data_IF_138706522545
#
_entry.id   IF_138706522545
#
_cell.length_a   1.000
_cell.length_b   1.000
_cell.length_c   1.000
_cell.angle_alpha   90.00
_cell.angle_beta   90.00
_cell.angle_gamma   90.00
#
_symmetry.space_group_name_H-M   'P 1'
#
loop_
_entity.id
_entity.type
_entity.pdbx_description
1 polymer ?
#
# COMPACT_ATOMS: atom_id res chain seq x y z
N UNK A 1 -7.92 -4.41 -13.81
CA UNK A 1 -8.90 -3.36 -13.53
C UNK A 1 -8.51 -1.77 -14.00
N UNK A 2 -8.03 -1.05 -12.98
CA UNK A 2 -7.41 0.44 -13.07
C UNK A 2 -6.64 0.33 -14.91
N UNK A 3 -5.65 -0.88 -15.25
CA UNK A 3 -4.92 -0.45 -16.49
C UNK A 3 -5.85 -0.68 -17.83
N UNK A 4 -7.02 -1.32 -17.81
CA UNK A 4 -8.00 -1.05 -18.65
C UNK A 4 -8.65 0.47 -18.29
N UNK A 5 -9.13 1.22 -17.30
CA UNK A 5 -9.90 2.23 -17.15
C UNK A 5 -8.66 3.24 -17.85
N UNK A 6 -7.54 3.64 -17.81
CA UNK A 6 -6.77 3.82 -18.30
C UNK A 6 -6.33 3.80 -19.80
N UNK A 7 -6.05 2.37 -20.40
CA UNK A 7 -6.31 2.64 -22.10
C UNK A 7 -7.74 2.98 -22.29
N UNK A 8 -8.78 3.28 -21.96
CA UNK A 8 -9.66 3.60 -22.36
C UNK A 8 -10.10 4.99 -22.19
N UNK A 9 -10.04 5.26 -20.78
CA UNK A 9 -9.88 6.74 -20.65
C UNK A 9 -8.12 7.48 -20.51
N UNK A 10 -7.39 7.56 -21.24
CA UNK A 10 -6.04 8.07 -20.67
C UNK A 10 -6.03 9.91 -19.78
N UNK A 11 -6.93 10.32 -20.77
CA UNK A 11 -6.83 11.86 -20.25
C UNK A 11 -7.69 11.93 -18.71
N UNK A 12 -8.93 11.20 -18.56
CA UNK A 12 -9.35 11.11 -17.02
C UNK A 12 -8.58 10.59 -16.02
N UNK A 13 -8.14 9.33 -16.84
CA UNK A 13 -7.29 8.20 -15.65
C UNK A 13 -6.03 7.88 -15.94
N UNK A 14 -5.42 8.71 -16.05
CA UNK A 14 -4.07 8.58 -16.50
C UNK A 14 -3.70 7.51 -15.79
N UNK A 15 -1.80 6.96 -16.39
CA UNK A 15 -1.12 6.46 -15.84
C UNK A 15 0.08 6.45 -16.00
N UNK A 16 1.24 6.34 -15.32
CA UNK A 16 2.74 6.42 -15.85
C UNK A 16 3.73 5.03 -15.03
N UNK A 17 4.21 4.66 -16.25
CA UNK A 17 4.82 3.67 -16.27
C UNK A 17 5.70 3.21 -15.52
N UNK A 18 6.54 4.62 -14.99
CA UNK A 18 7.51 4.43 -13.55
C UNK A 18 7.01 5.16 -12.66
N UNK A 19 5.27 5.04 -12.49
CA UNK A 19 4.82 5.31 -11.30
C UNK A 19 5.21 7.01 -11.09
N UNK A 20 4.93 7.52 -11.26
CA UNK A 20 4.94 9.27 -11.23
C UNK A 20 3.92 9.82 -11.27
N UNK A 21 3.66 10.10 -9.56
CA UNK A 21 2.39 10.25 -8.93
C UNK A 21 1.71 11.36 -9.42
N UNK A 22 2.51 12.82 -9.71
CA UNK A 22 1.50 13.93 -9.90
C UNK A 22 1.09 12.91 -12.00
N UNK A 23 1.59 12.34 -12.69
CA UNK A 23 0.90 11.90 -13.53
C UNK A 23 -0.32 10.92 -13.64
N UNK A 24 0.30 9.69 -12.47
CA UNK A 24 -1.22 9.08 -12.54
C UNK A 24 -2.24 9.09 -11.83
N UNK A 25 -3.21 8.60 -12.33
CA UNK A 25 -5.00 8.83 -11.23
C UNK A 25 -4.72 8.28 -10.11
N UNK A 26 -5.04 9.03 -9.26
CA UNK A 26 -5.04 8.45 -7.40
C UNK A 26 -5.76 7.84 -7.39
N UNK A 27 -6.48 6.96 -7.96
CA UNK A 27 -7.18 5.50 -7.44
C UNK A 27 -5.95 4.54 -7.93
N UNK A 28 -5.10 4.55 -8.44
CA UNK A 28 -3.99 3.80 -8.95
C UNK A 28 -3.16 3.89 -7.36
N UNK A 29 -3.34 4.33 -6.03
CA UNK A 29 -2.47 4.77 -5.11
C UNK A 29 -3.65 4.01 -3.86
N UNK A 30 -4.58 4.87 -4.14
CA UNK A 30 -5.86 5.07 -2.94
C UNK A 30 -6.16 3.31 -3.21
N UNK A 31 -6.53 2.43 -4.16
CA UNK A 31 -7.01 1.19 -4.13
C UNK A 31 -5.99 -0.03 -4.58
N UNK A 32 -5.11 0.42 -4.42
CA UNK A 32 -4.19 -1.00 -4.98
C UNK A 32 -3.63 -1.45 -3.72
N UNK A 33 -3.17 -2.69 -3.81
CA UNK A 33 -2.43 -3.64 -2.70
C UNK A 33 -1.20 -3.53 -2.69
N UNK A 34 -0.32 -3.29 -2.14
CA UNK A 34 1.31 -3.37 -2.60
C UNK A 34 1.62 -4.52 -1.19
N UNK A 35 2.88 -4.56 -1.76
CA UNK A 35 3.80 -5.97 -0.92
C UNK A 35 4.29 -4.89 -0.06
N UNK A 36 4.65 -5.24 1.15
CA UNK A 36 5.30 -4.13 2.41
C UNK A 36 6.23 -5.18 3.11
N UNK A 37 7.73 -4.90 3.89
CA UNK A 37 8.14 -5.95 4.51
C UNK A 37 7.88 -5.11 6.05
N UNK A 38 7.49 -6.40 7.11
CA UNK A 38 7.14 -6.25 7.81
C UNK A 38 8.67 -5.44 9.04
N UNK A 39 10.32 -6.15 9.01
CA UNK A 39 10.83 -5.17 8.95
C UNK A 39 11.41 -4.77 7.86
N UNK A 40 11.43 -3.42 7.60
CA UNK A 40 11.98 -2.38 6.44
C UNK A 40 13.73 -3.15 6.16
N UNK A 41 13.93 -3.23 4.89
CA UNK A 41 15.87 -3.52 4.33
C UNK A 41 16.18 -2.43 4.95
N UNK A 42 15.91 -1.47 5.05
CA UNK A 42 16.97 -0.53 6.19
C UNK A 42 17.32 -0.52 7.09
N UNK A 43 16.23 -1.94 8.06
CA UNK A 43 16.75 -2.29 8.88
C UNK A 43 17.58 -3.72 9.16
N UNK A 44 17.67 -4.13 7.97
CA UNK A 44 17.99 -5.75 7.90
C UNK A 44 17.67 -6.71 7.58
N UNK A 45 16.06 -6.39 7.46
CA UNK A 45 14.72 -7.55 7.18
C UNK A 45 15.14 -8.03 5.26
N UNK A 46 14.73 -9.57 5.86
CA UNK A 46 15.51 -10.12 4.74
C UNK A 46 14.55 -9.71 3.08
N UNK A 47 14.42 -9.38 2.41
CA UNK A 47 13.81 -9.25 1.23
C UNK A 47 12.63 -10.20 0.43
N UNK A 48 13.30 -11.54 0.51
CA UNK A 48 12.89 -12.49 0.09
C UNK A 48 12.23 -13.91 1.25
N UNK A 49 12.17 -13.47 2.52
CA UNK A 49 11.30 -14.27 3.44
C UNK A 49 10.43 -13.53 3.32
N UNK A 50 9.20 -14.88 3.20
CA UNK A 50 7.80 -14.85 2.87
C UNK A 50 6.84 -14.49 4.58
N UNK A 51 7.78 -14.90 5.35
CA UNK A 51 6.89 -14.67 7.12
C UNK A 51 6.98 -13.01 6.76
N UNK A 52 8.68 -12.20 6.18
CA UNK A 52 8.50 -10.81 6.76
C UNK A 52 7.61 -10.24 5.30
N UNK A 53 7.33 -10.76 4.11
CA UNK A 53 6.44 -9.80 3.14
C UNK A 53 4.86 -9.94 3.70
N UNK A 54 4.30 -8.67 3.99
CA UNK A 54 2.82 -8.83 3.95
C UNK A 54 2.13 -7.92 2.73
N UNK A 55 0.80 -7.99 2.53
CA UNK A 55 0.15 -7.24 1.71
C UNK A 55 -0.79 -5.83 2.50
N UNK A 56 -0.21 -4.95 2.26
CA UNK A 56 -0.77 -3.92 2.60
C UNK A 56 -1.62 -2.70 1.82
N UNK A 57 -2.02 -1.76 2.25
CA UNK A 57 -2.64 -0.38 1.41
C UNK A 57 -1.35 0.27 1.35
N UNK A 58 -1.75 0.91 -0.25
CA UNK A 58 -0.07 1.86 -0.43
C UNK A 58 -0.13 3.16 0.47
N UNK A 59 -1.73 3.50 1.15
CA UNK A 59 -1.22 4.33 2.08
C UNK A 59 -0.41 4.33 3.70
N UNK A 60 -0.53 2.80 4.51
CA UNK A 60 -0.04 2.20 4.99
C UNK A 60 1.72 1.73 4.52
N UNK A 61 1.69 1.86 3.75
CA UNK A 61 2.59 1.26 2.75
C UNK A 61 4.04 2.72 3.13
N UNK A 62 3.59 3.26 2.29
CA UNK A 62 3.77 5.15 1.74
C UNK A 62 4.15 5.72 3.61
N UNK A 63 2.90 5.16 4.73
CA UNK A 63 3.26 5.67 5.85
C UNK A 63 4.60 5.40 6.86
N UNK A 64 4.38 3.74 6.61
CA UNK A 64 5.28 2.99 7.79
C UNK A 64 6.79 3.46 6.58
N UNK A 65 6.58 3.12 5.54
CA UNK A 65 8.17 3.12 4.60
C UNK A 65 9.10 2.57 5.11
N UNK A 66 10.30 3.23 5.13
CA UNK A 66 11.32 2.18 6.21
C UNK A 66 11.81 2.36 7.67
N UNK A 67 10.05 3.06 8.31
CA UNK A 67 10.53 2.69 9.90
C UNK A 67 9.47 1.20 10.25
N UNK A 68 10.17 0.62 12.01
CA UNK A 68 9.50 -0.21 12.31
C UNK A 68 7.71 -0.18 12.69
N UNK A 69 7.04 -1.27 12.43
CA UNK A 69 5.54 -0.96 13.02
C UNK A 69 5.33 -0.36 14.54
N UNK A 70 6.16 -0.45 15.34
CA UNK A 70 6.20 0.27 16.59
C UNK A 70 6.27 2.09 16.20
N UNK A 71 7.29 2.07 15.49
CA UNK A 71 7.48 3.63 15.07
C UNK A 71 6.32 4.47 14.65
N UNK A 72 5.31 3.49 13.97
CA UNK A 72 4.07 4.18 13.22
C UNK A 72 3.19 4.13 13.92
N UNK A 73 3.20 3.09 15.02
CA UNK A 73 2.02 2.31 15.75
C UNK A 73 1.12 1.47 15.17
N UNK A 74 1.20 0.66 13.84
CA UNK A 74 1.02 -0.07 13.32
C UNK A 74 0.92 -1.40 14.07
N UNK A 75 -0.82 -2.17 13.81
CA UNK A 75 -0.20 -3.69 14.51
C UNK A 75 -1.51 -4.91 13.28
N UNK A 76 -0.82 -5.64 13.44
CA UNK A 76 -1.73 -7.15 12.60
C UNK A 76 -2.73 -7.07 13.56
N UNK A 77 -4.08 -6.79 12.53
CA UNK A 77 -5.23 -7.39 12.90
C UNK A 77 -5.32 -8.58 13.42
N UNK A 78 -6.04 -8.67 14.94
CA UNK A 78 -6.02 -10.25 15.28
C UNK A 78 -6.83 -10.77 14.52
N UNK A 79 -7.76 -10.76 13.76
CA UNK A 79 -8.84 -11.68 12.76
C UNK A 79 -9.07 -10.55 11.61
N UNK A 80 -8.40 -11.48 9.94
CA UNK A 80 -9.03 -10.92 9.02
C UNK A 80 -10.53 -10.59 8.70
N UNK A 81 -11.25 -11.05 9.55
CA UNK A 81 -12.69 -10.55 9.38
C UNK A 81 -13.25 -9.56 9.60
N UNK A 82 -12.26 -8.72 11.08
CA UNK A 82 -12.77 -7.65 11.47
C UNK A 82 -12.33 -6.38 10.80
N UNK A 83 -11.48 -6.74 9.80
CA UNK A 83 -11.38 -5.57 9.18
C UNK A 83 -12.41 -4.89 7.76
N UNK A 84 -13.78 -5.89 7.99
CA UNK A 84 -14.59 -4.79 6.71
C UNK A 84 -15.69 -4.32 7.96
N UNK A 85 -15.53 -3.98 9.22
CA UNK A 85 -16.86 -3.34 9.92
C UNK A 85 -15.63 -2.07 11.05
N UNK A 86 -14.42 -2.33 11.03
CA UNK A 86 -13.54 -1.23 11.20
C UNK A 86 -12.83 -0.29 9.96
N UNK A 87 -13.55 1.20 9.48
CA UNK A 87 -12.88 1.69 8.56
C UNK A 87 -11.23 1.35 8.22
N UNK A 88 -10.49 0.96 7.62
CA UNK A 88 -9.63 0.42 7.21
C UNK A 88 -8.50 1.90 7.90
N UNK A 89 -7.24 1.51 8.46
CA UNK A 89 -6.40 2.41 9.33
C UNK A 89 -6.11 3.48 8.47
N UNK A 90 -5.93 3.49 7.29
CA UNK A 90 -5.95 4.46 5.93
C UNK A 90 -7.17 5.41 6.15
N UNK A 91 -7.63 5.46 6.93
CA UNK A 91 -9.36 6.50 7.49
C UNK A 91 -8.65 7.85 8.25
N UNK A 92 -8.28 7.54 9.03
CA UNK A 92 -7.46 8.95 9.96
C UNK A 92 -6.35 9.59 9.18
N UNK A 93 -6.77 10.74 8.86
CA UNK A 93 -5.58 12.06 8.24
C UNK A 93 -5.22 12.21 9.74
#
# INVERSE_FOLDING_TARGET
MMRLLSAEFPDQFPFHRNWKTTDTHPVYWSLSATHDHVVPLSHGGDPLDAGNIVTACWPCNSRKSGLLLDDVGFNFPENVDALHEKRSPCSGR
#
